data_IF_508550775803
#
_entry.id   IF_508550775803
#
_cell.length_a   1.000
_cell.length_b   1.000
_cell.length_c   1.000
_cell.angle_alpha   90.00
_cell.angle_beta   90.00
_cell.angle_gamma   90.00
#
_symmetry.space_group_name_H-M   'P 1'
#
loop_
_entity.id
_entity.type
_entity.pdbx_description
1 polymer ?
#
# COMPACT_ATOMS: atom_id res chain seq x y z
N UNK A 1 -5.83 5.08 -16.47
CA UNK A 1 -4.28 5.32 -16.19
C UNK A 1 -3.96 3.85 -15.85
N UNK A 2 -3.35 2.69 -16.16
CA UNK A 2 -3.01 1.83 -15.49
C UNK A 2 -1.38 1.71 -14.79
N UNK A 3 -1.00 2.23 -13.59
CA UNK A 3 0.11 2.24 -13.11
C UNK A 3 0.83 0.54 -13.18
N UNK A 4 2.16 1.06 -13.50
CA UNK A 4 3.13 -0.26 -13.80
C UNK A 4 3.49 -0.75 -11.84
N UNK A 5 3.10 -0.11 -10.87
CA UNK A 5 3.38 0.24 -9.59
C UNK A 5 2.98 -1.31 -8.79
N UNK A 6 3.69 -2.26 -8.73
CA UNK A 6 2.99 -3.63 -7.64
C UNK A 6 3.29 -3.32 -6.07
N UNK A 7 1.96 -4.29 -5.59
CA UNK A 7 2.72 -4.16 -3.87
C UNK A 7 3.79 -4.57 -3.66
N UNK A 8 4.15 -3.94 -2.39
CA UNK A 8 5.51 -3.71 -1.46
C UNK A 8 5.48 -4.85 -0.43
N UNK A 9 6.39 -5.49 -0.27
CA UNK A 9 6.61 -6.21 1.34
C UNK A 9 7.07 -5.22 2.16
N UNK A 10 6.82 -6.05 3.07
CA UNK A 10 6.81 -5.18 4.16
C UNK A 10 8.66 -5.32 4.60
N UNK A 11 9.27 -4.77 5.39
CA UNK A 11 10.62 -4.91 6.42
C UNK A 11 10.62 -6.35 6.79
N UNK A 12 11.61 -7.01 7.16
CA UNK A 12 11.56 -8.48 7.57
C UNK A 12 11.87 -8.28 9.62
N UNK A 13 11.73 -6.53 10.25
CA UNK A 13 11.31 -5.95 11.13
C UNK A 13 10.14 -5.73 11.78
N UNK A 14 9.16 -5.51 10.57
CA UNK A 14 7.55 -5.64 10.83
C UNK A 14 7.03 -6.56 11.89
N UNK A 15 5.60 -6.16 12.42
CA UNK A 15 4.89 -7.19 13.30
C UNK A 15 4.81 -8.18 12.50
N UNK A 16 5.04 -9.64 12.98
CA UNK A 16 4.95 -10.69 12.30
C UNK A 16 3.69 -10.98 11.06
N UNK A 17 2.57 -10.96 11.80
CA UNK A 17 1.01 -10.60 11.59
C UNK A 17 0.65 -9.62 10.56
N UNK A 18 1.41 -8.51 10.91
CA UNK A 18 0.99 -7.63 9.47
C UNK A 18 1.71 -8.17 8.38
N UNK A 19 3.08 -8.67 8.48
CA UNK A 19 3.79 -9.36 7.09
C UNK A 19 3.08 -10.38 6.45
N UNK A 20 2.56 -11.61 7.37
CA UNK A 20 1.47 -12.67 7.01
C UNK A 20 0.42 -11.70 5.82
N UNK A 21 -0.67 -11.28 6.77
CA UNK A 21 -1.62 -10.45 5.77
C UNK A 21 -1.20 -9.68 5.03
N UNK A 22 0.06 -8.87 4.82
CA UNK A 22 0.42 -8.42 3.38
C UNK A 22 0.66 -9.07 2.38
N UNK A 23 1.08 -10.44 2.47
CA UNK A 23 1.91 -11.80 2.24
C UNK A 23 0.50 -12.19 1.32
N UNK A 24 -0.87 -11.91 1.73
CA UNK A 24 -1.66 -12.96 1.67
C UNK A 24 -2.30 -11.37 0.40
N UNK A 25 -2.35 -10.06 1.12
CA UNK A 25 -3.03 -9.17 0.07
C UNK A 25 -1.97 -9.16 -0.88
N UNK A 26 -1.11 -9.11 -1.01
CA UNK A 26 -0.08 -9.32 -2.54
C UNK A 26 -1.15 -10.62 -3.45
N UNK A 27 -1.12 -11.44 -3.13
CA UNK A 27 -1.80 -12.84 -3.30
C UNK A 27 -2.76 -12.37 -4.28
N UNK A 28 -3.79 -11.75 -3.79
CA UNK A 28 -5.45 -11.58 -4.47
C UNK A 28 -5.04 -10.19 -4.74
N UNK A 29 -4.06 -9.49 -4.55
CA UNK A 29 -3.53 -8.46 -6.12
C UNK A 29 -3.41 -8.53 -6.75
N UNK A 30 -2.31 -9.44 -6.76
CA UNK A 30 -1.79 -10.51 -8.25
C UNK A 30 -2.82 -11.11 -9.17
N UNK A 31 -3.88 -11.63 -8.11
CA UNK A 31 -4.99 -12.44 -9.21
C UNK A 31 -6.09 -11.49 -9.36
N UNK A 32 -6.01 -9.87 -9.26
CA UNK A 32 -6.61 -9.05 -9.58
C UNK A 32 -7.91 -8.52 -8.59
N UNK A 33 -8.23 -9.71 -7.28
CA UNK A 33 -9.15 -9.06 -6.08
C UNK A 33 -8.91 -8.14 -5.70
N UNK A 34 -8.88 -7.23 -5.52
CA UNK A 34 -8.65 -5.57 -5.03
C UNK A 34 -9.48 -5.43 -4.01
N UNK A 35 -10.73 -6.20 -3.78
CA UNK A 35 -11.58 -5.47 -2.53
C UNK A 35 -11.07 -6.99 -1.57
N UNK A 36 -10.32 -8.48 -1.83
CA UNK A 36 -9.67 -9.19 -0.58
C UNK A 36 -8.57 -8.75 -0.67
N UNK A 37 -7.96 -7.98 -1.28
CA UNK A 37 -6.31 -7.80 -0.94
C UNK A 37 -6.77 -6.55 0.14
N UNK A 38 -7.78 -5.56 0.03
CA UNK A 38 -7.74 -4.18 0.67
C UNK A 38 -7.89 -5.30 2.05
N UNK A 39 -9.11 -6.27 1.94
CA UNK A 39 -8.97 -6.60 3.58
C UNK A 39 -7.66 -7.07 4.32
N UNK A 40 -7.00 -7.97 3.44
CA UNK A 40 -5.89 -8.15 3.72
C UNK A 40 -4.63 -7.01 4.22
N UNK A 41 -4.69 -6.04 3.56
CA UNK A 41 -3.59 -5.30 3.72
C UNK A 41 -4.41 -3.95 4.96
N UNK A 42 -5.51 -3.85 5.31
CA UNK A 42 -6.20 -3.42 6.33
C UNK A 42 -5.79 -4.20 7.53
N UNK A 43 -5.93 -5.47 7.68
CA UNK A 43 -5.82 -6.28 8.74
C UNK A 43 -3.87 -6.16 9.33
N UNK A 44 -3.34 -6.30 7.93
CA UNK A 44 -2.07 -5.78 8.26
C UNK A 44 -1.85 -4.31 8.88
N UNK A 45 -2.71 -3.33 8.24
CA UNK A 45 -2.81 -1.71 9.25
C UNK A 45 -2.63 -2.08 10.02
N UNK A 46 -3.94 -2.97 11.11
CA UNK A 46 -4.30 -2.99 12.51
C UNK A 46 -3.17 -3.33 12.97
N UNK A 47 -2.50 -4.78 12.70
CA UNK A 47 -1.49 -5.30 13.25
C UNK A 47 0.21 -4.53 13.45
N UNK A 48 0.13 -3.44 12.27
CA UNK A 48 1.22 -2.36 12.30
C UNK A 48 0.94 -1.33 11.73
N UNK A 49 0.55 -0.30 12.45
CA UNK A 49 0.25 1.27 11.59
C UNK A 49 1.42 2.08 11.64
N UNK A 50 2.58 1.67 11.59
CA UNK A 50 3.84 2.41 11.57
C UNK A 50 4.52 1.90 9.85
N UNK A 51 4.29 0.96 9.15
CA UNK A 51 4.86 0.82 8.02
C UNK A 51 4.43 1.21 7.19
N UNK A 52 5.34 1.69 6.11
CA UNK A 52 4.81 2.67 5.22
C UNK A 52 4.42 1.85 4.39
N UNK A 53 4.48 0.61 3.45
CA UNK A 53 4.42 -0.04 2.32
C UNK A 53 2.98 -0.64 2.64
N UNK A 54 2.54 -1.09 4.26
CA UNK A 54 1.06 -1.23 4.05
C UNK A 54 0.03 0.22 3.69
N UNK A 55 0.30 1.44 3.79
CA UNK A 55 -0.27 2.53 3.36
C UNK A 55 -0.03 2.45 1.90
N UNK A 56 1.07 2.25 1.72
CA UNK A 56 1.52 2.33 -0.64
C UNK A 56 0.18 1.13 -1.06
N UNK A 57 0.48 -0.09 -0.31
CA UNK A 57 -0.60 -1.05 -0.79
C UNK A 57 -1.62 -0.57 -0.60
N UNK A 58 -2.19 0.16 0.36
CA UNK A 58 -3.90 0.17 0.77
C UNK A 58 -3.83 1.49 -0.60
N UNK A 59 -3.12 2.18 -0.72
CA UNK A 59 -3.36 3.32 -2.07
C UNK A 59 -3.45 2.93 -3.40
N UNK A 60 -2.40 1.74 -3.73
CA UNK A 60 -2.58 0.99 -4.74
C UNK A 60 -4.36 0.48 -5.58
N UNK A 61 -3.91 -0.33 -4.16
CA UNK A 61 -5.57 -0.98 -4.29
C UNK A 61 -6.79 0.21 -4.41
N UNK A 62 -6.95 1.25 -3.69
CA UNK A 62 -7.89 2.21 -3.85
C UNK A 62 -7.65 2.63 -5.02
N UNK A 63 -6.31 3.42 -6.08
CA UNK A 63 -6.06 3.59 -6.78
C UNK A 63 -6.06 2.59 -8.45
N UNK A 64 -6.26 1.18 -8.04
CA UNK A 64 -6.66 0.40 -9.34
C UNK A 64 -8.62 0.34 -9.29
N UNK A 65 -8.66 0.40 -8.29
CA UNK A 65 -10.48 0.38 -7.95
C UNK A 65 -10.93 1.92 -8.67
N UNK A 66 -10.13 3.06 -8.47
CA UNK A 66 -10.92 4.43 -9.34
C UNK A 66 -11.57 5.03 -7.99
N UNK A 67 -11.29 5.09 -7.05
CA UNK A 67 -11.11 6.00 -5.88
C UNK A 67 -9.65 6.61 -5.76
N UNK A 68 -9.80 7.19 -6.40
CA UNK A 68 -8.42 8.10 -6.34
C UNK A 68 -8.49 9.26 -4.96
N UNK A 69 -9.27 9.59 -4.55
CA UNK A 69 -9.66 10.43 -3.40
C UNK A 69 -9.18 9.24 -1.75
N UNK A 70 -9.24 8.52 -1.96
CA UNK A 70 -9.09 7.17 -0.47
C UNK A 70 -7.76 6.87 -1.24
N UNK A 71 -7.43 6.73 -2.41
CA UNK A 71 -5.64 6.56 -3.06
C UNK A 71 -5.44 7.70 -2.36
N UNK A 72 -5.28 8.92 -2.12
CA UNK A 72 -4.49 10.05 -1.92
C UNK A 72 -4.19 10.03 -0.91
N UNK A 73 -5.13 9.69 0.41
CA UNK A 73 -5.46 9.36 1.94
C UNK A 73 -4.23 8.66 2.12
N UNK A 74 -3.76 7.08 1.71
CA UNK A 74 -3.11 6.47 1.84
C UNK A 74 -1.64 6.74 1.04
N UNK A 75 -1.65 7.14 0.31
CA UNK A 75 -0.44 7.76 -0.24
C UNK A 75 0.30 9.02 0.71
N UNK A 76 -0.62 9.93 1.58
CA UNK A 76 -0.16 10.51 2.20
C UNK A 76 0.62 10.05 3.34
N UNK A 77 0.17 8.57 3.81
CA UNK A 77 0.43 8.19 4.96
C UNK A 77 1.39 7.09 4.90
N UNK A 78 1.74 6.45 3.06
CA UNK A 78 2.63 5.71 3.16
C UNK A 78 3.85 7.11 2.88
N UNK A 79 4.01 8.20 2.73
CA UNK A 79 4.93 9.06 2.69
C UNK A 79 5.57 9.06 4.10
N UNK A 80 4.38 9.72 4.56
CA UNK A 80 4.63 9.84 6.38
C UNK A 80 5.26 8.48 6.80
N UNK A 81 5.04 7.80 6.91
CA UNK A 81 5.67 6.44 7.35
C UNK A 81 6.74 5.68 6.72
N UNK A 82 7.39 6.15 5.64
CA UNK A 82 7.96 5.65 4.63
C UNK A 82 9.61 5.06 4.92
N UNK A 83 10.03 5.62 6.20
CA UNK A 83 11.35 5.65 6.98
C UNK A 83 12.54 5.48 6.12
N UNK A 84 12.64 6.22 4.94
CA UNK A 84 13.87 5.71 4.19
C UNK A 84 13.56 5.22 2.49
N UNK A 85 12.46 4.15 2.51
CA UNK A 85 11.70 3.61 1.89
C UNK A 85 11.89 4.51 0.25
N UNK A 86 13.32 4.26 -0.32
CA UNK A 86 12.83 4.94 -1.74
C UNK A 86 11.99 4.42 -2.88
N UNK A 87 11.35 3.01 -2.45
CA UNK A 87 10.10 3.48 -3.68
C UNK A 87 9.07 3.51 -3.22
N UNK A 88 8.53 4.02 -1.87
CA UNK A 88 7.84 4.85 -1.55
C UNK A 88 7.72 6.23 -1.89
N UNK A 89 9.10 6.76 -1.65
CA UNK A 89 9.44 8.35 -2.20
C UNK A 89 10.09 8.53 -3.10
N UNK A 90 10.09 7.67 -3.98
CA UNK A 90 10.35 8.59 -5.28
C UNK A 90 8.96 7.74 -6.41
N UNK A 91 7.75 6.99 -5.50
CA UNK A 91 7.22 6.41 -5.98
C UNK A 91 5.93 7.28 -7.40
N UNK A 92 6.28 7.50 -8.68
CA UNK A 92 5.44 8.23 -9.58
C UNK A 92 4.09 8.13 -9.44
N UNK A 93 3.56 7.34 -8.63
CA UNK A 93 2.14 7.33 -8.82
C UNK A 93 1.70 8.05 -7.23
N UNK A 94 2.56 8.21 -6.47
CA UNK A 94 2.29 9.08 -5.11
C UNK A 94 2.54 10.29 -5.10
N UNK A 95 3.73 10.50 -6.00
CA UNK A 95 3.83 12.08 -6.80
C UNK A 95 2.79 12.72 -7.41
N UNK A 96 2.22 11.59 -8.42
CA UNK A 96 0.43 12.13 -8.79
C UNK A 96 -0.51 12.46 -8.63
N UNK A 97 -0.70 11.87 -7.02
CA UNK A 97 -1.75 11.54 -6.38
C UNK A 97 -1.65 13.06 -5.45
N UNK A 98 -0.15 13.28 -4.68
CA UNK A 98 0.24 14.13 -3.95
C UNK A 98 0.10 15.64 -4.77
N UNK A 99 0.80 15.57 -5.95
CA UNK A 99 0.60 16.96 -6.45
C UNK A 99 -0.76 17.62 -6.69
N UNK A 100 -0.42 19.52 -6.65
CA UNK A 100 -2.02 19.98 -6.81
C UNK A 100 -2.21 20.27 -8.02
#
# INVERSE_FOLDING_TARGET
DKTKETPLLLPAAAEPSARLHNSQGIEYSNKGKYLEALIQFTQASVADSTTGEIYFNLGLMQHLKGNHEKAKNFFKQARHFADGNKKILESKLIKKHLEP
#
